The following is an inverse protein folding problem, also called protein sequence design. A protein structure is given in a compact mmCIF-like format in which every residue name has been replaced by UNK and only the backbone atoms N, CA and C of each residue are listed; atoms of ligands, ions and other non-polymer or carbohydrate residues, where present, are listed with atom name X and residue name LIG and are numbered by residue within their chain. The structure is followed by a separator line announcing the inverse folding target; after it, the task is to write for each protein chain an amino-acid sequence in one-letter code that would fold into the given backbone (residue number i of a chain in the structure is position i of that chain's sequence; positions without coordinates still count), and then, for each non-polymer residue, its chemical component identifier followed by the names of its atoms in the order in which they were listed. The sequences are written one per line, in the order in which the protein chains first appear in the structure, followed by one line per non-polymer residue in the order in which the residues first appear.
data_IF_593831852157
#
_entry.id   IF_593831852157
#
_cell.length_a   1.000
_cell.length_b   1.000
_cell.length_c   1.000
_cell.angle_alpha   90.00
_cell.angle_beta   90.00
_cell.angle_gamma   90.00
#
_symmetry.space_group_name_H-M   'P 1'
#
loop_
_entity.id
_entity.type
_entity.pdbx_description
1 polymer ?
#
# COMPACT_ATOMS: atom_id res chain seq x y z
N UNK A 1 -21.61 -6.03 15.72
CA UNK A 1 -20.97 -4.74 14.47
C UNK A 1 -19.51 -5.87 13.84
N UNK A 2 -19.81 -6.15 12.58
CA UNK A 2 -19.17 -7.50 12.49
C UNK A 2 -17.76 -6.68 12.24
N UNK A 3 -16.68 -7.38 11.39
CA UNK A 3 -15.62 -6.70 10.66
C UNK A 3 -15.99 -6.30 8.82
N UNK A 4 -17.00 -6.83 8.79
CA UNK A 4 -17.15 -6.47 7.52
C UNK A 4 -18.14 -5.20 7.49
N UNK A 5 -18.64 -4.30 8.52
CA UNK A 5 -19.20 -2.99 8.16
C UNK A 5 -18.14 -1.86 8.57
N UNK A 6 -16.97 -2.15 8.86
CA UNK A 6 -15.76 -0.99 8.59
C UNK A 6 -14.40 -1.75 7.84
N UNK A 7 -14.27 -2.13 6.34
CA UNK A 7 -13.68 -2.60 5.70
C UNK A 7 -12.57 -1.59 4.42
N UNK A 8 -11.15 -1.63 4.45
CA UNK A 8 -11.07 -1.31 3.51
C UNK A 8 -9.92 -2.65 3.74
N UNK A 9 -9.81 -2.81 1.75
CA UNK A 9 -8.96 -3.52 1.28
C UNK A 9 -8.31 -3.19 0.18
N UNK A 10 -6.44 -3.51 -0.33
CA UNK A 10 -6.19 -3.46 -1.30
C UNK A 10 -6.93 -4.45 -2.44
N UNK A 11 -6.77 -3.59 -3.47
CA UNK A 11 -7.66 -3.72 -4.82
C UNK A 11 -7.00 -4.22 -6.00
N UNK A 12 -5.72 -3.95 -5.75
CA UNK A 12 -4.51 -3.62 -7.07
C UNK A 12 -3.45 -3.61 -6.07
N UNK A 13 -2.13 -3.68 -6.74
CA UNK A 13 -0.85 -3.29 -5.99
C UNK A 13 0.38 -4.06 -7.37
N UNK A 14 0.99 -2.73 -7.94
CA UNK A 14 1.11 -3.01 -9.57
C UNK A 14 2.56 -2.15 -9.67
N UNK A 15 3.61 -3.32 -10.51
CA UNK A 15 4.88 -2.56 -10.69
C UNK A 15 5.28 -2.13 -11.63
N UNK A 16 5.79 -0.78 -11.75
CA UNK A 16 6.26 -0.20 -13.17
C UNK A 16 6.70 -0.83 -13.91
N UNK A 17 7.82 -1.89 -13.12
CA UNK A 17 8.81 -3.28 -13.73
C UNK A 17 8.67 -4.35 -13.23
N UNK A 18 8.22 -5.01 -13.85
CA UNK A 18 7.66 -6.46 -13.18
C UNK A 18 9.03 -7.29 -12.88
N UNK A 19 10.73 -7.42 -13.62
CA UNK A 19 11.59 -7.81 -13.30
C UNK A 19 12.57 -7.07 -12.33
N UNK A 20 11.70 -5.90 -11.74
CA UNK A 20 12.86 -4.99 -10.53
C UNK A 20 11.92 -5.80 -9.24
N UNK A 21 10.55 -5.32 -9.14
CA UNK A 21 9.18 -5.70 -8.26
C UNK A 21 8.46 -6.53 -8.88
N UNK A 22 7.89 -7.07 -7.64
CA UNK A 22 6.68 -7.55 -7.86
C UNK A 22 5.54 -7.94 -6.73
N UNK A 23 4.51 -7.57 -6.66
CA UNK A 23 3.22 -7.56 -5.55
C UNK A 23 2.73 -8.75 -5.40
N UNK A 24 1.96 -9.07 -4.21
CA UNK A 24 1.30 -10.06 -3.87
C UNK A 24 0.40 -9.61 -2.97
N UNK A 25 -1.38 -9.19 -3.09
CA UNK A 25 -1.80 -9.08 -2.33
C UNK A 25 -2.33 -10.70 -1.51
N UNK A 26 -2.24 -10.16 -0.06
CA UNK A 26 -2.58 -11.61 0.97
C UNK A 26 -4.49 -11.62 0.56
N UNK A 27 -4.41 -12.81 0.71
CA UNK A 27 -6.08 -13.68 0.83
C UNK A 27 -7.34 -12.88 1.01
N UNK A 28 -6.97 -11.91 2.23
CA UNK A 28 -7.92 -11.50 2.99
C UNK A 28 -7.84 -9.42 2.76
N UNK A 29 -7.05 -9.71 1.69
CA UNK A 29 -6.51 -8.47 1.08
C UNK A 29 -6.56 -6.65 1.90
N UNK A 30 -6.04 -7.28 3.23
CA UNK A 30 -5.89 -6.03 3.94
C UNK A 30 -4.02 -5.97 4.07
N UNK A 31 -3.29 -6.82 3.12
CA UNK A 31 -2.01 -6.81 2.89
C UNK A 31 -1.51 -6.63 1.41
N UNK A 32 -0.50 -5.78 1.79
CA UNK A 32 0.36 -6.15 0.29
C UNK A 32 1.67 -6.42 0.41
N UNK A 33 2.13 -7.53 0.14
CA UNK A 33 3.82 -7.75 0.16
C UNK A 33 4.54 -7.43 -1.53
N UNK A 34 5.90 -6.86 -0.86
CA UNK A 34 6.27 -5.99 -2.08
C UNK A 34 7.73 -6.91 -2.18
N UNK A 35 7.91 -7.76 -3.16
CA UNK A 35 8.99 -8.14 -3.74
C UNK A 35 9.87 -7.00 -4.14
N UNK A 36 11.26 -6.48 -3.82
CA UNK A 36 12.41 -6.11 -4.77
C UNK A 36 13.50 -6.47 -4.68
N UNK A 37 13.96 -6.00 -6.09
CA UNK A 37 15.03 -7.14 -6.57
C UNK A 37 15.72 -5.38 -7.15
N UNK A 38 16.52 -4.77 -6.76
CA UNK A 38 17.37 -3.66 -7.56
C UNK A 38 18.65 -3.79 -7.51
N UNK A 39 19.37 -3.56 -8.59
CA UNK A 39 20.59 -3.06 -8.84
C UNK A 39 20.70 -2.37 -9.67
N UNK A 40 22.05 -0.90 -9.34
CA UNK A 40 22.90 -0.04 -9.85
C UNK A 40 22.99 -0.36 -11.16
N UNK A 41 22.52 0.49 -12.13
CA UNK A 41 22.36 2.17 -12.06
C UNK A 41 20.73 2.09 -12.18
N UNK A 42 19.87 1.03 -12.10
CA UNK A 42 18.64 0.92 -12.59
C UNK A 42 17.73 1.07 -10.82
N UNK A 43 17.77 2.29 -10.43
CA UNK A 43 17.64 2.10 -9.09
C UNK A 43 16.31 3.14 -8.38
N UNK A 44 15.58 2.63 -9.14
CA UNK A 44 14.02 2.81 -8.44
C UNK A 44 12.77 2.03 -9.30
N UNK A 45 11.77 1.54 -8.62
CA UNK A 45 10.49 1.34 -8.82
C UNK A 45 8.97 2.18 -7.99
N UNK A 46 8.32 2.47 -8.90
CA UNK A 46 6.85 2.28 -7.98
C UNK A 46 6.27 1.14 -8.24
N UNK A 47 5.34 0.88 -6.71
CA UNK A 47 4.42 0.36 -6.97
C UNK A 47 2.85 1.13 -6.75
N UNK A 48 1.62 1.38 -7.92
CA UNK A 48 0.71 1.84 -7.82
C UNK A 48 -0.29 0.91 -7.04
N UNK A 49 -1.18 1.13 -6.14
CA UNK A 49 -2.19 0.60 -5.54
C UNK A 49 -3.43 1.09 -5.25
N UNK A 50 -4.33 0.48 -5.27
CA UNK A 50 -5.72 1.71 -5.01
C UNK A 50 -6.51 0.79 -3.55
N UNK A 51 -6.89 1.84 -2.79
CA UNK A 51 -7.94 1.35 -2.05
C UNK A 51 -9.18 1.19 -1.64
N UNK A 52 -10.08 0.38 -1.79
CA UNK A 52 -11.14 0.22 -1.43
C UNK A 52 -12.20 0.17 -0.25
N UNK A 53 -13.14 0.78 -0.18
CA UNK A 53 -13.99 1.14 0.94
C UNK A 53 -15.04 -0.42 0.65
N UNK A 54 -15.25 -1.27 1.46
CA UNK A 54 -15.59 -2.53 0.55
C UNK A 54 -16.75 -2.47 1.78
N UNK A 55 -17.03 -1.79 2.66
CA UNK A 55 -17.50 -2.02 4.39
C UNK A 55 -19.23 -1.22 4.19
N UNK A 56 -20.00 -1.68 5.04
CA UNK A 56 -20.99 -0.55 4.88
C UNK A 56 -21.57 0.96 5.56
N UNK A 57 -20.17 0.99 6.49
CA UNK A 57 -19.73 2.39 6.88
C UNK A 57 -18.76 3.32 6.11
N UNK A 58 -18.81 4.31 6.38
CA UNK A 58 -17.90 5.36 6.33
C UNK A 58 -16.71 4.92 7.14
N UNK A 59 -15.41 5.02 6.57
CA UNK A 59 -13.72 4.95 7.35
C UNK A 59 -12.72 6.36 6.61
N UNK A 60 -11.97 6.27 7.97
CA UNK A 60 -11.16 6.60 8.00
C UNK A 60 -9.42 6.47 7.62
N UNK A 61 -8.87 6.51 6.36
CA UNK A 61 -7.70 5.90 6.35
C UNK A 61 -6.33 6.86 7.80
N UNK A 62 -5.97 6.32 8.44
CA UNK A 62 -5.21 6.99 9.54
C UNK A 62 -3.51 7.02 8.94
N UNK A 63 -3.39 5.60 8.67
CA UNK A 63 -2.07 5.54 7.79
C UNK A 63 -1.71 4.25 7.18
N UNK A 64 -0.67 4.66 5.92
CA UNK A 64 -0.29 2.83 5.68
C UNK A 64 0.74 2.42 6.12
N UNK A 65 0.92 1.37 7.12
CA UNK A 65 1.72 0.88 7.53
C UNK A 65 2.93 -0.25 7.25
N UNK A 66 4.25 0.59 6.92
CA UNK A 66 5.11 -0.13 6.34
C UNK A 66 6.36 -0.98 7.09
N UNK A 67 5.89 -2.36 6.89
CA UNK A 67 7.17 -3.39 7.81
C UNK A 67 8.54 -3.66 7.03
N UNK A 68 9.38 -2.58 7.14
CA UNK A 68 10.71 -3.16 6.41
C UNK A 68 12.44 -2.91 7.18
N UNK A 69 12.84 -3.71 7.44
CA UNK A 69 14.19 -4.17 7.95
C UNK A 69 15.38 -3.42 7.67
N UNK A 70 15.06 -3.31 6.29
CA UNK A 70 16.37 -2.86 5.08
C UNK A 70 16.59 -1.70 5.36
N UNK A 71 17.68 -1.20 5.96
CA UNK A 71 18.16 0.43 5.93
C UNK A 71 18.43 1.06 5.14
N UNK A 72 18.52 -0.06 3.64
CA UNK A 72 19.57 0.59 2.85
C UNK A 72 18.21 0.48 0.96
N UNK A 73 17.12 0.35 1.70
CA UNK A 73 15.67 1.12 1.02
C UNK A 73 15.34 2.29 1.56
N UNK A 74 14.94 3.04 0.79
CA UNK A 74 14.09 4.03 1.00
C UNK A 74 13.02 4.27 -0.07
N UNK A 75 11.62 3.97 0.88
CA UNK A 75 10.32 3.93 0.62
C UNK A 75 9.43 5.20 1.00
N UNK A 76 9.16 5.63 -0.01
CA UNK A 76 7.99 7.12 -0.16
C UNK A 76 6.66 7.09 -0.58
N UNK A 77 5.96 6.96 0.15
CA UNK A 77 4.42 7.27 0.06
C UNK A 77 4.01 8.34 -0.68
N UNK A 78 3.55 8.28 -1.66
CA UNK A 78 3.13 9.20 -2.88
C UNK A 78 1.10 9.18 -3.71
N UNK A 79 1.50 10.21 -3.79
CA UNK A 79 -0.05 10.11 -4.62
C UNK A 79 -1.40 10.15 -3.23
N UNK A 80 -1.26 9.55 -2.07
CA UNK A 80 -1.77 9.50 -1.28
C UNK A 80 -2.22 10.05 -0.20
N UNK A 81 -1.31 11.11 0.05
CA UNK A 81 -1.04 11.90 1.58
C UNK A 81 -2.44 12.72 2.08
N UNK A 82 -3.11 13.24 0.49
CA UNK A 82 -4.66 14.13 0.13
C UNK A 82 -5.69 13.58 0.82
N UNK A 83 -5.56 12.24 0.73
CA UNK A 83 -6.47 11.45 1.70
C UNK A 83 -6.45 10.69 2.64
N UNK A 84 -5.40 10.68 3.54
CA UNK A 84 -5.32 10.64 4.86
C UNK A 84 -6.09 11.14 5.72
N UNK A 85 -6.88 10.74 7.24
CA UNK A 85 -7.73 11.90 7.15
C UNK A 85 -9.09 12.30 7.13
N UNK A 86 -9.13 11.75 5.80
CA UNK A 86 -10.37 12.30 5.30
C UNK A 86 -11.27 11.25 5.12
N UNK A 87 -12.94 11.13 5.24
CA UNK A 87 -13.63 10.14 5.26
C UNK A 87 -13.51 9.46 3.70
N UNK A 88 -13.51 8.21 3.98
CA UNK A 88 -13.62 7.12 2.37
C UNK A 88 -14.84 6.83 2.12
N UNK A 89 -15.98 7.14 1.36
CA UNK A 89 -17.17 6.56 1.41
C UNK A 89 -17.38 4.88 0.88
N UNK A 90 -18.43 4.88 0.92
CA UNK A 90 -18.77 2.68 0.78
C UNK A 90 -18.27 2.94 -0.69
N UNK A 91 -17.85 1.95 -0.78
CA UNK A 91 -17.84 1.54 -2.47
C UNK A 91 -16.50 3.01 -3.51
N UNK A 92 -16.23 3.96 -2.77
CA UNK A 92 -15.31 4.27 -3.28
C UNK A 92 -13.70 3.72 -3.14
N UNK A 93 -13.17 4.18 -4.20
CA UNK A 93 -11.75 3.88 -4.47
C UNK A 93 -10.68 4.64 -4.60
N UNK A 94 -9.29 4.62 -3.88
CA UNK A 94 -8.72 5.79 -3.42
C UNK A 94 -7.03 5.05 -4.44
N UNK A 95 -6.77 5.64 -5.03
CA UNK A 95 -5.26 5.47 -5.73
C UNK A 95 -4.13 5.72 -4.92
N UNK A 96 -3.09 5.34 -4.74
CA UNK A 96 -1.83 5.93 -4.02
C UNK A 96 -0.80 5.04 -4.81
N UNK A 97 0.62 5.24 -4.49
CA UNK A 97 1.62 4.72 -5.12
C UNK A 97 2.70 4.89 -4.33
N UNK A 98 3.62 3.87 -3.82
CA UNK A 98 4.64 3.65 -3.20
C UNK A 98 6.22 3.54 -4.30
N UNK A 99 7.15 4.64 -4.43
CA UNK A 99 8.14 4.82 -4.55
C UNK A 99 9.39 4.53 -3.91
N UNK A 100 9.59 3.22 -4.32
CA UNK A 100 11.05 2.58 -3.67
C UNK A 100 12.26 2.70 -4.46
N UNK A 101 13.14 3.28 -4.09
CA UNK A 101 14.52 3.38 -4.17
C UNK A 101 15.62 2.80 -3.11
N UNK A 102 17.09 2.47 -4.32
CA UNK A 102 18.46 1.98 -3.26
C UNK A 102 19.35 2.43 -4.02
N UNK A 103 20.55 2.93 -2.95
CA UNK A 103 21.99 3.49 -3.76
C UNK A 103 22.97 1.84 -3.74
N UNK A 104 22.41 0.65 -3.76
CA UNK A 104 23.33 -0.77 -3.27
C UNK A 104 22.36 -1.60 -4.19
N UNK A 105 22.72 -3.01 -4.29
CA UNK A 105 22.10 -4.08 -4.76
C UNK A 105 21.30 -4.78 -3.71
N UNK A 106 20.08 -4.91 -3.77
CA UNK A 106 18.98 -4.94 -2.72
C UNK A 106 18.03 -5.98 -3.51
N UNK A 107 18.01 -7.18 -2.74
CA UNK A 107 17.10 -8.13 -2.91
C UNK A 107 16.10 -8.41 -1.43
N UNK A 108 15.05 -8.10 -1.71
CA UNK A 108 14.00 -8.47 0.10
C UNK A 108 13.08 -8.17 -0.82
N UNK A 109 12.06 -8.64 0.19
CA UNK A 109 10.66 -8.25 0.38
C UNK A 109 10.35 -7.42 1.61
N UNK A 110 9.34 -6.93 1.72
CA UNK A 110 8.55 -6.30 3.10
C UNK A 110 7.08 -5.65 2.71
N UNK A 111 6.29 -5.82 3.98
CA UNK A 111 4.52 -5.62 3.98
C UNK A 111 4.66 -4.34 4.28
N UNK A 112 2.91 -4.19 3.05
CA UNK A 112 1.88 -2.70 3.68
C UNK A 112 1.11 -3.03 3.78
N UNK A 113 0.65 -2.59 5.07
CA UNK A 113 -0.68 -2.81 5.51
C UNK A 113 -1.86 -1.39 5.39
N UNK A 114 -2.62 -1.64 6.09
CA UNK A 114 -3.90 -0.48 5.86
C UNK A 114 -4.24 -0.33 7.34
N UNK A 115 -3.47 0.95 8.00
CA UNK A 115 -4.26 1.35 9.42
C UNK A 115 -5.74 2.50 9.10
N UNK A 116 -6.55 1.96 9.80
CA UNK A 116 -8.09 2.83 9.68
C UNK A 116 -8.97 2.94 10.82
N UNK A 117 -9.75 3.69 10.68
CA UNK A 117 -10.62 3.82 11.79
C UNK A 117 -12.49 3.68 11.41
N UNK A 118 -13.57 3.58 11.60
CA UNK A 118 -14.31 3.22 11.39
C UNK A 118 -14.85 4.88 12.13
N UNK A 119 -15.90 6.01 10.95
CA UNK A 119 -16.56 6.51 11.06
C UNK A 119 -18.22 6.17 11.75
N UNK A 120 -18.26 6.03 13.15
CA UNK A 120 -20.21 5.87 13.86
C UNK A 120 -20.25 7.36 13.31
N UNK A 121 -21.46 7.29 13.10
CA UNK A 121 -22.43 8.15 13.46
C UNK A 121 -23.14 8.24 14.41
#
# INVERSE_FOLDING_TARGET
MGFDDYKLIFKAATSSNLELAQTTISEDQKKTTIYVNLEPPNNNVMIDFTIKNTGNYQVVINNLIIENDNKNLKIDVVNFNNRLLTPILVNETIPGSIYITSNTKIKTSFDVSIDYTPLKN
#
